data_IF_984722426257
#
_entry.id   IF_984722426257
#
_cell.length_a   1.000
_cell.length_b   1.000
_cell.length_c   1.000
_cell.angle_alpha   90.00
_cell.angle_beta   90.00
_cell.angle_gamma   90.00
#
_symmetry.space_group_name_H-M   'P 1'
#
loop_
_entity.id
_entity.type
_entity.pdbx_description
1 polymer ?
#
# COMPACT_ATOMS: atom_id res chain seq x y z
N UNK A 1 -30.03 -31.61 31.89
CA UNK A 1 -30.14 -30.75 30.82
C UNK A 1 -29.02 -29.86 31.17
N UNK A 2 -28.22 -30.40 30.66
CA UNK A 2 -26.80 -28.99 31.43
C UNK A 2 -26.48 -27.91 30.08
N UNK A 3 -26.85 -27.01 30.75
CA UNK A 3 -26.91 -25.87 29.91
C UNK A 3 -25.03 -25.41 29.69
N UNK A 4 -24.62 -25.94 28.40
CA UNK A 4 -23.22 -25.37 27.74
C UNK A 4 -23.43 -23.39 27.43
N UNK A 5 -23.33 -22.98 28.68
CA UNK A 5 -22.43 -21.79 28.84
C UNK A 5 -21.67 -21.43 27.60
N UNK A 6 -21.93 -20.73 26.25
CA UNK A 6 -21.11 -20.33 25.27
C UNK A 6 -20.09 -19.19 26.27
N UNK A 7 -19.18 -19.51 26.36
CA UNK A 7 -18.16 -17.87 26.93
C UNK A 7 -17.78 -17.93 25.60
N UNK A 8 -18.53 -16.77 24.95
CA UNK A 8 -17.51 -16.09 24.13
C UNK A 8 -16.65 -15.35 24.46
N UNK A 9 -15.24 -16.15 24.02
CA UNK A 9 -13.54 -15.30 24.60
C UNK A 9 -13.41 -14.60 23.91
N UNK A 10 -13.00 -13.19 24.16
CA UNK A 10 -13.28 -12.35 22.47
C UNK A 10 -11.86 -12.80 22.25
N UNK A 11 -11.53 -12.52 21.20
CA UNK A 11 -10.57 -12.58 20.09
C UNK A 11 -9.91 -11.01 20.50
N UNK A 12 -8.82 -11.40 21.91
CA UNK A 12 -7.66 -10.17 22.03
C UNK A 12 -6.38 -10.96 21.50
N UNK A 13 -6.56 -9.73 20.21
CA UNK A 13 -5.00 -9.53 19.44
C UNK A 13 -3.75 -9.95 20.65
N UNK A 14 -3.44 -10.81 20.76
CA UNK A 14 -2.10 -10.68 21.13
C UNK A 14 -1.06 -9.89 20.69
N UNK A 15 0.26 -9.05 21.89
CA UNK A 15 1.36 -8.06 21.18
C UNK A 15 1.76 -9.42 20.13
N UNK A 16 1.85 -10.42 20.45
CA UNK A 16 3.02 -10.72 19.13
C UNK A 16 2.31 -11.15 18.68
N UNK A 17 0.67 -11.49 17.73
CA UNK A 17 0.26 -10.92 16.58
C UNK A 17 0.53 -9.50 15.84
N UNK A 18 0.40 -8.30 17.20
CA UNK A 18 0.51 -7.08 16.52
C UNK A 18 2.06 -6.66 15.67
N UNK A 19 2.85 -7.13 16.62
CA UNK A 19 4.00 -7.70 16.29
C UNK A 19 4.51 -8.05 14.98
N UNK A 20 3.80 -9.19 14.65
CA UNK A 20 3.42 -10.33 13.58
C UNK A 20 3.35 -9.26 12.33
N UNK A 21 1.58 -8.73 12.74
CA UNK A 21 1.35 -7.74 11.66
C UNK A 21 2.21 -6.29 11.39
N UNK A 22 2.98 -6.06 12.25
CA UNK A 22 3.88 -4.50 11.60
C UNK A 22 5.35 -5.22 11.31
N UNK A 23 5.83 -6.57 11.39
CA UNK A 23 6.93 -7.02 10.61
C UNK A 23 6.23 -7.58 9.28
N UNK A 24 5.18 -8.06 8.81
CA UNK A 24 4.62 -8.31 7.67
C UNK A 24 4.71 -7.37 6.87
N UNK A 25 3.90 -6.44 7.76
CA UNK A 25 4.18 -4.86 6.84
C UNK A 25 5.46 -4.04 6.17
N UNK A 26 6.04 -4.21 6.91
CA UNK A 26 7.86 -3.76 7.02
C UNK A 26 8.19 -4.48 6.03
N UNK A 27 7.71 -5.56 5.21
CA UNK A 27 8.38 -6.49 4.49
C UNK A 27 7.24 -6.46 2.72
N UNK A 28 6.35 -5.35 2.68
CA UNK A 28 5.53 -5.52 1.99
C UNK A 28 5.94 -4.49 1.21
N UNK A 29 6.87 -3.40 1.42
CA UNK A 29 7.40 -2.73 0.01
C UNK A 29 8.67 -2.40 -0.47
N UNK A 30 9.55 -3.18 0.55
CA UNK A 30 10.92 -3.03 0.59
C UNK A 30 11.22 -4.00 -1.04
N UNK A 31 10.44 -5.05 -1.37
CA UNK A 31 10.41 -5.88 -2.60
C UNK A 31 10.76 -4.84 -3.45
N UNK A 32 9.49 -4.31 -3.69
CA UNK A 32 9.95 -3.19 -4.76
C UNK A 32 10.51 -1.74 -4.89
N UNK A 33 10.65 -1.58 -3.32
CA UNK A 33 11.40 -0.04 -3.84
C UNK A 33 12.67 -0.46 -3.64
N UNK A 34 13.29 -1.57 -2.71
CA UNK A 34 15.11 -1.89 -2.79
C UNK A 34 15.60 -2.37 -4.45
N UNK A 35 14.61 -2.90 -5.94
CA UNK A 35 14.69 -2.77 -6.47
C UNK A 35 14.65 -1.52 -7.35
N UNK A 36 14.36 -0.85 -6.78
CA UNK A 36 14.18 0.51 -7.66
C UNK A 36 14.74 1.45 -7.72
N UNK A 37 15.81 1.21 -6.07
CA UNK A 37 16.87 1.63 -6.12
C UNK A 37 17.86 1.65 -6.43
N UNK A 38 18.36 0.62 -6.89
CA UNK A 38 19.57 -0.02 -7.61
C UNK A 38 19.10 -0.44 -9.00
N UNK A 39 18.01 -0.07 -9.99
CA UNK A 39 17.67 -0.07 -10.96
C UNK A 39 18.26 -0.10 -12.48
N UNK A 40 19.29 0.72 -12.23
CA UNK A 40 20.31 1.60 -13.06
C UNK A 40 21.13 0.06 -13.45
N UNK A 41 21.84 -0.24 -12.22
CA UNK A 41 23.03 -1.37 -12.34
C UNK A 41 22.33 -2.21 -12.22
N UNK A 42 21.29 -2.96 -12.16
CA UNK A 42 20.38 -3.92 -12.87
C UNK A 42 20.28 -4.22 -14.07
N UNK A 43 20.04 -2.90 -14.28
CA UNK A 43 19.83 -2.74 -15.91
C UNK A 43 21.38 -2.84 -16.79
N UNK A 44 22.49 -2.42 -16.16
CA UNK A 44 23.46 -2.65 -17.05
C UNK A 44 24.17 -3.82 -16.78
N UNK A 45 24.28 -4.68 -15.38
CA UNK A 45 24.49 -5.81 -15.46
C UNK A 45 23.67 -7.05 -15.91
N UNK A 46 22.51 -6.77 -16.76
CA UNK A 46 22.19 -7.63 -16.72
C UNK A 46 21.67 -7.72 -18.65
N UNK A 47 22.33 -6.43 -19.04
CA UNK A 47 22.37 -6.15 -20.55
C UNK A 47 21.04 -5.80 -21.16
N UNK A 48 20.05 -5.54 -20.46
CA UNK A 48 18.64 -5.28 -20.76
C UNK A 48 18.27 -4.19 -21.36
N UNK A 49 16.75 -4.29 -22.29
CA UNK A 49 16.51 -3.22 -22.97
C UNK A 49 15.82 -2.32 -22.09
N UNK A 50 15.30 -0.46 -22.28
CA UNK A 50 14.74 0.12 -21.06
C UNK A 50 13.21 -0.48 -21.46
N UNK A 51 12.59 -1.19 -21.84
CA UNK A 51 11.61 -2.08 -22.33
C UNK A 51 11.11 -2.93 -21.09
N UNK A 52 12.33 -3.81 -21.18
CA UNK A 52 12.32 -4.88 -19.97
C UNK A 52 12.46 -4.24 -18.72
N UNK A 53 13.02 -3.19 -18.38
CA UNK A 53 13.08 -2.21 -17.40
C UNK A 53 11.67 -1.77 -16.95
N UNK A 54 11.09 -1.17 -18.03
CA UNK A 54 9.97 -0.83 -17.99
C UNK A 54 8.64 -1.73 -17.19
N UNK A 55 8.96 -3.18 -18.08
CA UNK A 55 7.80 -4.34 -17.82
C UNK A 55 8.10 -4.23 -16.39
N UNK A 56 9.49 -4.91 -15.87
CA UNK A 56 9.83 -4.63 -14.36
C UNK A 56 9.09 -3.84 -13.35
N UNK A 57 9.34 -2.51 -13.85
CA UNK A 57 8.40 -1.43 -12.99
C UNK A 57 6.74 -1.92 -12.83
N UNK A 58 6.15 -2.64 -14.02
CA UNK A 58 5.12 -2.42 -13.75
C UNK A 58 4.02 -3.38 -13.24
N UNK A 59 5.43 -4.65 -13.24
CA UNK A 59 5.06 -5.77 -12.74
C UNK A 59 4.54 -5.46 -10.77
N UNK A 60 4.84 -4.64 -9.81
CA UNK A 60 4.11 -4.81 -9.09
C UNK A 60 2.49 -4.20 -8.83
N UNK A 61 2.36 -3.26 -9.93
CA UNK A 61 0.49 -2.48 -9.85
C UNK A 61 0.07 -3.33 -10.58
N UNK A 62 0.53 -4.37 -11.89
CA UNK A 62 -0.33 -5.62 -12.20
C UNK A 62 -0.54 -6.68 -11.33
N UNK A 63 0.08 -7.26 -10.74
CA UNK A 63 0.05 -8.28 -9.45
C UNK A 63 -1.02 -7.93 -8.57
N UNK A 64 -0.61 -6.23 -7.92
CA UNK A 64 -1.39 -6.15 -7.14
C UNK A 64 -3.05 -6.21 -7.30
N UNK A 65 -3.00 -5.47 -8.95
CA UNK A 65 -4.63 -5.93 -9.83
C UNK A 65 -5.24 -6.87 -9.76
N UNK A 66 -4.19 -8.28 -10.18
CA UNK A 66 -4.70 -9.13 -10.45
C UNK A 66 -5.09 -10.63 -9.27
N UNK A 67 -3.68 -10.35 -8.59
CA UNK A 67 -3.47 -11.77 -7.78
C UNK A 67 -4.37 -11.24 -6.15
N UNK A 68 -4.35 -9.54 -5.99
CA UNK A 68 -5.06 -9.41 -4.89
C UNK A 68 -7.05 -10.28 -4.86
N UNK A 69 -7.28 -10.58 -6.11
CA UNK A 69 -8.59 -11.38 -6.40
C UNK A 69 -8.89 -12.52 -5.91
N UNK A 70 -7.43 -13.46 -5.71
CA UNK A 70 -7.33 -14.42 -5.21
C UNK A 70 -7.33 -14.40 -3.32
N UNK A 71 -7.31 -13.64 -3.07
CA UNK A 71 -6.55 -13.28 -1.41
C UNK A 71 -7.63 -13.99 -0.30
N UNK A 72 -9.22 -13.57 -0.96
CA UNK A 72 -10.27 -13.97 -0.50
C UNK A 72 -10.92 -15.46 -0.68
N UNK A 73 -10.50 -15.78 -1.73
CA UNK A 73 -10.49 -17.40 -1.47
C UNK A 73 -9.31 -18.16 -0.92
N UNK A 74 -8.21 -17.78 -0.89
CA UNK A 74 -7.26 -18.07 -0.18
C UNK A 74 -7.65 -18.51 1.36
N UNK A 75 -7.65 -17.01 1.66
CA UNK A 75 -8.00 -16.77 3.21
C UNK A 75 -9.07 -17.88 3.96
N UNK A 76 -10.21 -17.92 3.19
CA UNK A 76 -11.49 -18.83 3.19
C UNK A 76 -10.70 -20.53 3.22
N UNK A 77 -10.01 -21.05 2.26
CA UNK A 77 -9.44 -22.43 2.18
C UNK A 77 -8.43 -22.48 3.25
N UNK A 78 -7.65 -21.74 3.32
CA UNK A 78 -6.20 -21.61 4.24
C UNK A 78 -6.60 -21.44 6.02
N UNK A 79 -7.61 -20.74 6.15
CA UNK A 79 -7.48 -19.27 6.91
C UNK A 79 -6.49 -18.31 7.23
N UNK A 80 -7.24 -17.31 7.63
CA UNK A 80 -6.37 -15.79 7.35
C UNK A 80 -4.93 -16.02 7.84
N UNK A 81 -4.59 -16.75 9.17
CA UNK A 81 -2.91 -16.73 9.29
C UNK A 81 -2.09 -17.71 8.15
N UNK A 82 -2.63 -18.47 8.06
CA UNK A 82 -2.08 -19.05 7.32
C UNK A 82 -1.96 -19.23 5.35
N UNK A 83 -3.10 -18.09 5.04
CA UNK A 83 -2.65 -17.50 4.08
C UNK A 83 -1.70 -16.29 3.67
N UNK A 84 -1.82 -15.75 5.21
CA UNK A 84 -0.62 -14.52 5.42
C UNK A 84 0.64 -15.00 5.10
N UNK A 85 0.81 -15.91 5.92
CA UNK A 85 2.15 -16.81 6.44
C UNK A 85 2.45 -17.62 4.97
N UNK A 86 2.03 -18.18 4.36
CA UNK A 86 2.10 -18.70 2.92
C UNK A 86 2.47 -17.51 1.88
N UNK A 87 1.71 -16.30 2.12
CA UNK A 87 2.27 -15.11 0.96
C UNK A 87 3.24 -14.15 1.39
N UNK A 88 3.70 -14.34 2.99
CA UNK A 88 4.97 -14.23 3.07
C UNK A 88 6.42 -15.08 2.96
N UNK A 89 5.69 -16.15 2.66
CA UNK A 89 7.11 -17.29 2.12
C UNK A 89 6.82 -17.35 0.77
N UNK A 90 5.91 -16.82 -0.25
CA UNK A 90 5.71 -16.71 -1.63
C UNK A 90 6.59 -15.21 -1.98
N UNK A 91 5.99 -14.12 -0.98
CA UNK A 91 7.62 -13.28 -1.15
C UNK A 91 9.04 -13.48 -0.68
N UNK A 92 8.81 -14.30 0.12
CA UNK A 92 10.50 -14.32 0.33
C UNK A 92 11.17 -15.49 -0.59
N UNK A 93 10.49 -16.50 -0.91
CA UNK A 93 11.05 -16.79 -2.14
C UNK A 93 11.18 -16.66 -3.29
N UNK A 94 10.15 -15.11 -4.29
CA UNK A 94 10.07 -14.50 -5.08
C UNK A 94 11.57 -13.24 -4.53
N UNK A 95 12.08 -13.14 -3.61
CA UNK A 95 13.09 -11.91 -2.82
C UNK A 95 14.49 -13.31 -3.35
N UNK A 96 14.43 -14.05 -2.94
CA UNK A 96 15.62 -15.25 -3.17
C UNK A 96 15.56 -15.35 -4.58
N UNK A 97 14.57 -16.01 -5.58
CA UNK A 97 14.42 -15.92 -7.28
C UNK A 97 15.41 -14.98 -7.08
N UNK A 98 15.24 -13.41 -7.15
CA UNK A 98 15.82 -12.06 -7.66
C UNK A 98 17.74 -12.35 -7.89
N UNK A 99 17.77 -12.96 -6.90
CA UNK A 99 19.50 -13.06 -6.63
C UNK A 99 20.22 -13.58 -7.42
N UNK A 100 19.02 -14.78 -8.08
CA UNK A 100 19.79 -16.02 -9.03
C UNK A 100 19.74 -14.92 -10.79
N UNK A 101 21.43 -15.83 -11.27
CA UNK A 101 21.22 -14.24 -12.41
C UNK A 101 19.99 -15.42 -13.48
N UNK A 102 20.02 -13.66 -14.68
CA UNK A 102 19.30 -14.37 -15.83
C UNK A 102 17.97 -13.14 -15.33
N UNK A 103 17.60 -12.18 -16.80
CA UNK A 103 16.99 -11.13 -16.92
C UNK A 103 15.24 -11.80 -16.61
N UNK A 104 14.73 -13.04 -17.01
CA UNK A 104 13.56 -13.94 -16.60
C UNK A 104 13.55 -14.29 -15.65
N UNK A 105 14.62 -14.79 -14.76
CA UNK A 105 14.33 -15.16 -13.24
C UNK A 105 13.98 -13.72 -12.35
N UNK A 106 15.31 -12.94 -12.81
CA UNK A 106 14.48 -11.32 -12.08
C UNK A 106 13.57 -10.92 -12.45
N UNK A 107 12.57 -11.03 -13.57
CA UNK A 107 11.62 -10.84 -13.98
C UNK A 107 10.26 -11.55 -12.96
N UNK A 108 10.86 -12.68 -12.87
CA UNK A 108 9.73 -14.00 -12.49
C UNK A 108 9.60 -13.78 -10.91
N UNK A 109 10.56 -13.38 -10.18
CA UNK A 109 11.05 -13.67 -9.13
C UNK A 109 10.05 -12.45 -8.41
N UNK A 110 10.54 -11.11 -8.94
CA UNK A 110 9.62 -10.13 -8.76
C UNK A 110 8.18 -10.19 -8.89
N UNK A 111 7.69 -10.82 -10.01
CA UNK A 111 6.04 -11.11 -10.18
C UNK A 111 5.54 -11.82 -8.73
N UNK A 112 6.91 -13.64 -8.59
CA UNK A 112 6.07 -14.48 -7.31
C UNK A 112 5.98 -13.51 -6.13
N UNK A 113 7.01 -12.20 -5.97
CA UNK A 113 7.32 -11.52 -4.67
C UNK A 113 6.15 -10.52 -4.46
N UNK A 114 5.79 -10.18 -5.62
CA UNK A 114 4.71 -8.93 -5.63
C UNK A 114 3.60 -9.74 -5.55
N UNK A 115 3.03 -11.04 -6.06
CA UNK A 115 1.91 -12.23 -5.75
C UNK A 115 1.20 -11.86 -4.36
N UNK A 116 2.72 -12.26 -3.36
CA UNK A 116 2.64 -12.53 -2.22
C UNK A 116 2.30 -11.22 -1.31
N UNK A 117 2.95 -10.34 -1.90
CA UNK A 117 2.43 -9.10 -1.12
C UNK A 117 0.56 -8.69 -1.08
N UNK A 118 0.23 -8.55 -2.89
CA UNK A 118 -0.88 -8.65 -2.63
C UNK A 118 -1.93 -9.21 -1.83
N UNK A 119 -1.90 -10.62 -1.90
CA UNK A 119 -2.33 -11.43 -0.89
C UNK A 119 -2.25 -10.42 0.21
N UNK A 120 -1.08 -10.56 1.15
CA UNK A 120 -1.06 -9.84 2.20
C UNK A 120 -1.88 -9.07 2.26
N UNK A 121 -1.69 -7.79 1.88
CA UNK A 121 -2.40 -6.46 1.68
C UNK A 121 -3.61 -6.33 1.55
N UNK A 122 -4.71 -7.45 0.81
CA UNK A 122 -5.86 -7.51 1.45
C UNK A 122 -6.02 -8.25 2.25
N UNK A 123 -5.09 -9.26 3.07
CA UNK A 123 -5.77 -9.94 4.04
C UNK A 123 -5.02 -9.72 5.21
N UNK A 124 -3.94 -8.19 5.35
CA UNK A 124 -3.95 -7.83 7.17
C UNK A 124 -4.77 -6.76 7.44
N UNK A 125 -5.56 -6.15 6.81
CA UNK A 125 -6.73 -5.26 7.46
C UNK A 125 -7.88 -6.37 7.89
N UNK A 126 -7.57 -7.23 7.25
CA UNK A 126 -8.92 -8.57 7.49
C UNK A 126 -8.45 -8.80 9.37
N UNK A 127 -7.71 -9.69 9.42
CA UNK A 127 -6.94 -10.06 10.57
C UNK A 127 -7.03 -8.66 11.46
N UNK A 128 -6.35 -7.51 11.28
CA UNK A 128 -6.66 -5.97 12.20
C UNK A 128 -8.04 -6.08 12.37
N UNK A 129 -9.33 -6.10 11.96
CA UNK A 129 -10.30 -6.10 11.76
C UNK A 129 -10.82 -7.49 13.31
N UNK A 130 -10.34 -8.41 13.13
CA UNK A 130 -10.91 -9.77 13.26
C UNK A 130 -10.10 -9.43 14.82
N UNK A 131 -8.70 -9.24 14.87
CA UNK A 131 -8.10 -9.49 15.87
C UNK A 131 -8.63 -8.15 17.02
N UNK A 132 -8.44 -7.31 16.72
CA UNK A 132 -8.03 -6.19 17.15
C UNK A 132 -9.38 -5.18 17.51
N UNK A 133 -10.91 -5.32 17.47
CA UNK A 133 -11.70 -4.70 16.90
C UNK A 133 -11.87 -3.25 17.72
N UNK A 134 -11.10 -3.04 18.82
CA UNK A 134 -11.32 -1.49 19.51
C UNK A 134 -9.97 -1.08 19.59
N UNK A 135 -8.98 -1.22 18.66
CA UNK A 135 -7.99 -1.14 18.44
C UNK A 135 -7.95 -0.34 16.85
N UNK A 136 -9.01 -1.02 16.11
CA UNK A 136 -8.42 -1.38 14.54
C UNK A 136 -8.35 0.19 13.90
N UNK A 137 -8.03 1.76 14.64
CA UNK A 137 -7.05 2.26 14.19
C UNK A 137 -5.43 2.15 14.19
N UNK A 138 -5.34 2.14 15.37
CA UNK A 138 -4.25 2.21 16.14
C UNK A 138 -3.50 1.01 15.30
N UNK A 139 -3.82 -0.21 14.98
CA UNK A 139 -3.23 -1.08 14.39
C UNK A 139 -2.98 -0.79 12.61
N UNK A 140 -4.36 -0.06 12.24
CA UNK A 140 -3.62 -0.33 10.76
C UNK A 140 -2.90 1.13 11.37
N UNK A 141 -2.42 2.17 11.80
CA UNK A 141 -1.44 2.88 11.83
C UNK A 141 -0.25 2.64 11.76
N UNK A 142 0.41 1.65 12.83
CA UNK A 142 0.94 0.17 13.14
C UNK A 142 1.48 0.08 11.56
N UNK A 143 0.36 -1.04 10.57
CA UNK A 143 0.75 -1.72 9.68
C UNK A 143 0.93 -0.55 8.34
N UNK A 144 0.56 0.38 8.70
CA UNK A 144 0.46 0.97 7.16
C UNK A 144 1.69 2.70 7.61
N UNK A 145 1.84 2.71 8.68
CA UNK A 145 3.62 3.26 9.55
C UNK A 145 4.51 2.43 9.02
N UNK A 146 4.80 0.79 9.40
CA UNK A 146 5.72 -0.15 9.33
C UNK A 146 5.78 0.23 7.85
N UNK A 147 4.54 -0.30 7.32
CA UNK A 147 5.00 -0.29 5.70
C UNK A 147 5.49 1.00 4.82
N UNK A 148 5.62 2.02 5.32
CA UNK A 148 6.38 3.09 4.55
C UNK A 148 7.61 3.23 5.41
N UNK A 149 8.19 3.19 6.77
CA UNK A 149 9.23 3.31 7.03
C UNK A 149 9.96 1.94 6.34
N UNK A 150 9.61 0.36 5.98
CA UNK A 150 10.04 -0.30 5.34
C UNK A 150 10.54 0.42 4.03
N UNK A 151 9.44 0.85 3.19
CA UNK A 151 9.58 1.01 1.94
C UNK A 151 10.75 2.43 2.09
N UNK A 152 10.72 3.70 2.79
CA UNK A 152 12.05 4.29 2.83
C UNK A 152 13.77 3.93 3.43
N UNK A 153 13.21 2.59 4.39
CA UNK A 153 14.42 1.98 4.93
C UNK A 153 15.05 1.26 3.51
N UNK A 154 14.23 0.77 3.10
CA UNK A 154 15.01 -0.08 1.79
C UNK A 154 15.61 1.01 0.77
N UNK A 155 15.03 2.11 0.34
CA UNK A 155 15.08 2.81 -0.51
C UNK A 155 16.36 3.66 -0.41
N UNK A 156 16.49 3.89 1.15
CA UNK A 156 17.95 4.33 1.78
C UNK A 156 18.95 3.34 1.97
N UNK A 157 18.62 2.45 2.09
CA UNK A 157 20.12 1.38 2.77
C UNK A 157 20.57 0.16 1.45
N UNK A 158 19.31 0.20 0.40
CA UNK A 158 20.09 -0.49 -0.62
C UNK A 158 21.14 -0.21 -1.65
N UNK A 159 21.09 1.30 -1.82
CA UNK A 159 22.37 1.50 -2.91
C UNK A 159 23.72 1.60 -2.32
N UNK A 160 23.81 1.71 0.04
CA UNK A 160 24.61 1.54 0.53
C UNK A 160 25.23 -0.34 0.52
N UNK A 161 24.16 -1.09 0.71
CA UNK A 161 24.10 -2.33 0.72
C UNK A 161 25.06 -2.61 -0.47
N UNK A 162 24.45 -2.08 -1.78
CA UNK A 162 25.33 -2.27 -2.89
C UNK A 162 26.60 -2.09 -3.00
N UNK A 163 27.08 -0.72 -2.32
CA UNK A 163 28.15 0.20 -2.50
C UNK A 163 29.33 -1.23 -1.47
N UNK A 164 28.45 -1.26 -0.22
CA UNK A 164 29.54 -2.51 0.91
C UNK A 164 29.73 -3.72 0.32
N UNK A 165 28.63 -4.47 -0.99
CA UNK A 165 28.57 -5.98 -1.47
C UNK A 165 29.26 -6.14 -2.35
N UNK A 166 29.64 -4.46 -3.10
CA UNK A 166 29.74 -4.64 -5.01
C UNK A 166 29.18 -5.77 -5.61
N UNK A 167 27.64 -5.77 -5.30
CA UNK A 167 26.83 -6.54 -6.45
C UNK A 167 25.27 -6.43 -5.24
N UNK A 168 24.73 -6.00 -6.62
CA UNK A 168 23.28 -5.08 -6.53
C UNK A 168 22.34 -6.60 -6.19
N UNK A 169 22.52 -7.76 -6.16
CA UNK A 169 21.66 -9.12 -6.26
C UNK A 169 22.16 -9.12 -4.69
N UNK A 170 23.36 -8.86 -3.83
CA UNK A 170 23.33 -9.16 -2.18
C UNK A 170 22.86 -8.02 -1.63
N UNK A 171 23.20 -7.12 -1.89
CA UNK A 171 21.96 -5.81 -1.47
C UNK A 171 20.28 -6.09 -1.15
N UNK A 172 19.86 -6.25 -2.84
CA UNK A 172 18.53 -7.02 -2.79
C UNK A 172 18.06 -8.19 -2.13
N UNK A 173 18.84 -9.22 -1.68
CA UNK A 173 18.95 -10.11 -1.51
C UNK A 173 18.65 -10.05 0.46
N UNK A 174 19.53 -9.29 0.80
CA UNK A 174 19.24 -8.89 2.49
C UNK A 174 17.81 -8.95 3.10
N UNK A 175 16.97 -8.51 2.05
CA UNK A 175 15.52 -8.19 2.34
C UNK A 175 14.80 -9.45 2.30
N UNK A 176 15.41 -10.36 1.71
CA UNK A 176 14.82 -11.92 2.06
C UNK A 176 15.20 -12.13 3.42
N UNK A 177 15.83 -12.01 4.21
CA UNK A 177 16.58 -12.34 5.66
C UNK A 177 14.85 -11.65 6.27
N UNK A 178 15.03 -10.62 6.37
CA UNK A 178 13.98 -10.01 6.82
C UNK A 178 12.59 -10.13 6.84
N UNK A 179 12.23 -11.06 5.64
CA UNK A 179 11.12 -11.92 5.28
C UNK A 179 10.69 -13.03 5.61
N UNK A 180 12.30 -13.58 5.81
CA UNK A 180 11.97 -15.00 6.55
C UNK A 180 12.02 -14.71 7.65
N UNK A 181 12.09 -13.91 8.43
CA UNK A 181 11.85 -13.30 10.13
C UNK A 181 10.65 -13.58 10.18
N UNK A 182 9.96 -12.12 9.05
CA UNK A 182 8.39 -11.73 9.59
C UNK A 182 7.79 -13.30 9.23
N UNK A 183 8.00 -14.30 8.62
CA UNK A 183 7.54 -15.69 8.33
C UNK A 183 7.26 -16.36 9.67
N UNK A 184 8.47 -16.64 10.17
CA UNK A 184 8.91 -16.93 11.38
C UNK A 184 7.85 -16.56 12.84
N UNK A 185 8.04 -14.92 13.17
CA UNK A 185 7.49 -14.29 13.57
C UNK A 185 5.58 -14.03 13.75
N UNK A 186 5.26 -14.54 12.05
CA UNK A 186 4.10 -14.55 12.08
C UNK A 186 3.32 -15.61 12.61
N UNK A 187 3.77 -16.86 12.03
CA UNK A 187 3.85 -18.35 12.47
C UNK A 187 3.71 -18.59 14.18
N UNK A 188 4.33 -17.95 14.47
CA UNK A 188 4.79 -17.92 16.06
C UNK A 188 3.56 -16.94 16.59
N UNK A 189 3.04 -16.15 15.82
CA UNK A 189 2.07 -15.27 16.94
C UNK A 189 0.52 -15.56 16.71
N UNK A 190 0.67 -16.25 15.07
CA UNK A 190 -1.15 -16.92 14.87
C UNK A 190 -1.44 -18.10 15.32
N UNK A 191 -0.16 -19.07 15.61
CA UNK A 191 -1.06 -19.95 16.51
C UNK A 191 -1.71 -19.74 18.05
N UNK A 192 -1.72 -18.99 18.47
CA UNK A 192 -2.56 -18.27 19.20
C UNK A 192 -4.05 -17.99 19.24
N UNK A 193 -3.81 -17.36 18.10
CA UNK A 193 -5.09 -16.65 17.26
C UNK A 193 -6.40 -17.34 16.48
N UNK A 194 -5.54 -18.83 15.99
CA UNK A 194 -5.82 -19.52 14.95
C UNK A 194 -7.44 -20.14 15.78
N UNK A 195 -7.31 -20.77 16.86
CA UNK A 195 -8.38 -20.94 17.44
C UNK A 195 -9.85 -20.60 17.64
N UNK A 196 -9.67 -19.32 17.91
CA UNK A 196 -10.56 -18.12 17.65
C UNK A 196 -11.45 -17.42 16.27
N UNK A 197 -10.65 -17.93 15.25
CA UNK A 197 -10.99 -17.13 13.84
C UNK A 197 -11.40 -18.49 13.27
N UNK A 198 -11.28 -19.42 13.33
CA UNK A 198 -11.53 -20.81 12.52
C UNK A 198 -13.47 -20.89 12.96
N UNK A 199 -13.47 -20.48 14.14
CA UNK A 199 -15.03 -20.69 14.70
C UNK A 199 -16.04 -20.09 14.17
N UNK A 200 -15.96 -18.87 13.58
CA UNK A 200 -16.46 -17.88 13.56
C UNK A 200 -16.75 -17.61 11.96
N UNK A 201 -16.05 -17.95 10.97
CA UNK A 201 -16.51 -18.28 9.67
C UNK A 201 -17.85 -18.68 9.41
N UNK A 202 -18.52 -19.39 9.89
CA UNK A 202 -19.55 -19.94 9.93
C UNK A 202 -20.58 -19.71 9.57
N UNK A 203 -21.25 -18.41 9.41
CA UNK A 203 -22.26 -18.08 9.72
C UNK A 203 -22.48 -17.63 7.95
N UNK A 204 -23.19 -18.48 7.05
CA UNK A 204 -23.75 -18.03 5.90
C UNK A 204 -24.27 -16.45 5.89
N UNK A 205 -23.74 -15.42 5.84
CA UNK A 205 -23.75 -14.40 5.21
C UNK A 205 -24.43 -14.01 4.40
N UNK A 206 -25.56 -13.56 4.01
CA UNK A 206 -26.57 -13.22 2.67
C UNK A 206 -25.07 -12.78 1.24
N UNK A 207 -25.72 -13.34 0.32
CA UNK A 207 -24.61 -13.27 -0.48
C UNK A 207 -24.76 -12.26 -1.22
N UNK A 208 -25.02 -10.51 -0.72
CA UNK A 208 -25.01 -9.45 -1.61
C UNK A 208 -23.86 -8.97 -2.51
N UNK A 209 -24.44 -9.46 -3.36
CA UNK A 209 -23.03 -9.03 -4.58
C UNK A 209 -22.65 -7.63 -3.81
N UNK A 210 -21.81 -7.79 -3.39
CA UNK A 210 -20.52 -6.04 -3.25
C UNK A 210 -20.77 -5.65 -4.77
N UNK A 211 -20.94 -5.76 -5.78
CA UNK A 211 -21.11 -5.04 -7.13
C UNK A 211 -22.01 -4.55 -7.52
N UNK A 212 -22.90 -4.90 -6.49
CA UNK A 212 -24.65 -3.86 -6.50
C UNK A 212 -24.43 -2.91 -5.48
N UNK A 213 -23.00 -2.80 -4.65
CA UNK A 213 -23.48 -1.48 -3.75
C UNK A 213 -22.92 -0.44 -4.20
N UNK A 214 -23.82 0.31 -4.59
CA UNK A 214 -22.74 1.82 -4.58
C UNK A 214 -21.93 2.09 -3.76
N UNK A 215 -22.04 2.00 -2.37
CA UNK A 215 -20.78 2.67 -1.35
C UNK A 215 -19.83 2.06 -1.63
N UNK A 216 -19.43 0.53 -1.85
CA UNK A 216 -18.60 -0.71 -2.45
C UNK A 216 -17.73 0.30 -3.54
N UNK A 217 -18.44 0.59 -4.25
CA UNK A 217 -17.63 1.56 -5.32
C UNK A 217 -17.10 2.73 -5.12
N UNK A 218 -17.90 3.71 -4.84
CA UNK A 218 -17.17 4.83 -3.64
C UNK A 218 -15.95 4.34 -2.93
N UNK A 219 -15.87 3.42 -2.18
CA UNK A 219 -14.70 3.15 -1.26
C UNK A 219 -13.56 2.37 -2.16
N UNK A 220 -13.92 1.59 -3.75
CA UNK A 220 -12.82 1.46 -4.29
C UNK A 220 -12.33 2.73 -5.60
N UNK A 221 -13.26 3.18 -5.75
CA UNK A 221 -13.04 4.40 -6.94
C UNK A 221 -12.07 5.37 -5.82
N UNK A 222 -12.07 5.37 -4.37
CA UNK A 222 -11.97 6.76 -3.20
C UNK A 222 -10.34 5.48 -3.32
N UNK A 223 -9.77 4.69 -3.35
CA UNK A 223 -8.55 3.65 -3.48
C UNK A 223 -8.03 3.77 -4.35
N UNK A 224 -8.58 4.08 -5.41
CA UNK A 224 -8.04 3.83 -6.99
C UNK A 224 -7.59 5.59 -6.87
N UNK A 225 -7.87 6.38 -6.43
CA UNK A 225 -7.67 7.72 -6.89
C UNK A 225 -6.71 8.34 -5.99
N UNK A 226 -6.57 7.98 -4.81
CA UNK A 226 -5.64 8.10 -3.73
C UNK A 226 -4.65 7.52 -4.01
N UNK A 227 -4.45 5.98 -4.40
CA UNK A 227 -3.19 5.38 -5.34
C UNK A 227 -2.68 5.93 -6.47
N UNK A 228 -3.23 5.79 -7.66
CA UNK A 228 -3.10 7.16 -8.54
C UNK A 228 -2.55 8.49 -7.92
N UNK A 229 -2.88 8.95 -7.31
CA UNK A 229 -2.10 10.69 -6.61
C UNK A 229 -0.87 10.33 -6.28
N UNK A 230 -0.71 9.16 -5.23
CA UNK A 230 0.69 8.49 -4.64
C UNK A 230 1.28 8.27 -5.85
N UNK A 231 0.70 7.09 -6.61
CA UNK A 231 2.11 6.43 -7.82
C UNK A 231 2.43 7.91 -8.80
N UNK A 232 1.74 8.87 -9.32
CA UNK A 232 1.62 10.10 -9.74
C UNK A 232 2.72 10.77 -9.55
N UNK A 233 2.67 11.40 -8.54
CA UNK A 233 3.57 12.24 -7.09
C UNK A 233 5.07 11.28 -7.12
N UNK A 234 4.81 10.33 -7.14
CA UNK A 234 6.38 8.89 -6.67
C UNK A 234 7.10 8.99 -8.07
N UNK A 235 6.19 9.04 -9.29
CA UNK A 235 6.64 8.86 -10.72
C UNK A 235 7.43 10.05 -10.83
N UNK A 236 7.15 10.81 -10.67
CA UNK A 236 6.48 12.37 -11.60
C UNK A 236 7.07 13.46 -10.51
N UNK A 237 6.75 14.11 -9.51
CA UNK A 237 7.69 14.77 -8.56
C UNK A 237 8.76 15.42 -8.69
N UNK A 238 10.17 14.40 -8.90
CA UNK A 238 11.64 14.85 -9.04
C UNK A 238 11.47 15.60 -10.58
N UNK A 239 10.76 14.87 -11.30
CA UNK A 239 10.78 16.06 -12.83
C UNK A 239 10.43 17.20 -12.94
N UNK A 240 8.96 17.52 -12.35
CA UNK A 240 8.18 18.60 -12.12
C UNK A 240 9.33 19.54 -11.63
N UNK A 241 9.92 19.51 -10.63
CA UNK A 241 11.05 20.30 -9.31
C UNK A 241 12.30 20.78 -10.47
N UNK A 242 12.49 19.55 -11.42
CA UNK A 242 13.74 20.04 -11.73
C UNK A 242 13.26 20.90 -13.23
N UNK A 243 12.11 20.58 -14.04
CA UNK A 243 11.23 21.39 -15.19
C UNK A 243 11.21 22.69 -14.42
N UNK A 244 11.63 22.50 -12.97
CA UNK A 244 10.43 24.37 -12.58
C UNK A 244 12.29 25.01 -11.90
N UNK A 245 12.96 24.44 -12.35
CA UNK A 245 14.33 25.15 -11.64
C UNK A 245 15.35 24.83 -10.56
N UNK A 246 14.60 23.71 -10.19
CA UNK A 246 14.81 22.85 -8.50
C UNK A 246 16.21 21.88 -9.65
N UNK A 247 17.30 22.26 -8.21
CA UNK A 247 18.25 21.27 -8.47
C UNK A 247 18.02 19.40 -8.53
N UNK A 248 18.68 18.98 -8.95
CA UNK A 248 18.28 17.42 -9.09
C UNK A 248 18.57 16.96 -7.77
N UNK A 249 19.23 16.89 -7.05
CA UNK A 249 19.41 16.51 -5.96
C UNK A 249 18.66 17.11 -4.72
N UNK A 250 18.51 18.11 -4.77
CA UNK A 250 16.85 18.83 -3.81
C UNK A 250 15.87 18.54 -4.46
N UNK A 251 15.72 17.70 -5.71
CA UNK A 251 14.28 17.95 -6.26
C UNK A 251 14.25 16.26 -5.85
N UNK A 252 15.25 14.91 -5.37
CA UNK A 252 15.84 14.06 -5.24
C UNK A 252 15.52 14.14 -3.23
N UNK A 253 15.75 15.00 -2.87
CA UNK A 253 15.81 15.26 -1.38
C UNK A 253 14.56 15.61 -0.92
N UNK A 254 13.27 16.47 -1.96
CA UNK A 254 12.27 16.78 -1.55
C UNK A 254 11.16 15.58 -1.71
N UNK A 255 11.29 14.85 -2.59
CA UNK A 255 10.62 13.38 -2.93
C UNK A 255 11.12 12.28 -1.43
N UNK A 256 12.21 12.53 -1.44
CA UNK A 256 12.23 11.56 -0.11
C UNK A 256 11.84 12.13 1.36
N UNK A 257 11.70 13.40 1.37
CA UNK A 257 10.68 14.56 2.85
C UNK A 257 9.37 13.70 2.10
N UNK A 258 8.92 14.02 1.84
CA UNK A 258 7.26 13.44 1.14
C UNK A 258 7.11 12.11 0.91
N UNK A 259 7.95 11.38 1.03
CA UNK A 259 8.28 9.82 1.64
C UNK A 259 7.99 9.90 2.82
N UNK A 260 9.11 10.26 3.97
CA UNK A 260 9.42 10.43 4.95
C UNK A 260 8.35 10.70 5.48
N UNK A 261 7.58 11.66 5.19
CA UNK A 261 6.57 12.60 5.84
C UNK A 261 5.29 11.25 5.89
N UNK A 262 5.16 10.38 5.23
CA UNK A 262 4.03 9.39 4.92
C UNK A 262 4.07 8.67 6.49
N UNK A 263 5.26 8.32 7.00
CA UNK A 263 5.73 7.66 8.16
C UNK A 263 4.53 8.09 9.31
N UNK A 264 5.15 9.12 9.80
CA UNK A 264 4.59 9.55 10.95
C UNK A 264 2.96 9.94 10.82
N UNK A 265 2.23 10.41 9.16
CA UNK A 265 1.34 10.39 8.77
C UNK A 265 -0.01 9.47 8.85
N UNK A 266 0.96 8.30 8.67
CA UNK A 266 0.72 6.60 8.34
C UNK A 266 0.07 6.19 9.90
N UNK A 267 0.52 6.42 10.84
CA UNK A 267 0.74 6.40 12.50
C UNK A 267 -0.12 7.30 13.44
N UNK A 268 -0.53 8.24 12.94
CA UNK A 268 -1.29 9.29 13.40
C UNK A 268 -2.45 9.57 12.89
N UNK A 269 -2.64 9.41 11.57
CA UNK A 269 -3.92 9.70 10.91
C UNK A 269 -5.22 8.23 11.16
N UNK A 270 -4.88 6.90 11.01
CA UNK A 270 -6.31 6.11 11.12
C UNK A 270 -6.29 5.85 13.19
N UNK A 271 -5.29 6.26 13.69
CA UNK A 271 -6.33 6.03 15.28
C UNK A 271 -6.50 7.04 15.74
N UNK A 272 -6.60 8.42 15.39
CA UNK A 272 -7.01 9.99 15.27
C UNK A 272 -8.44 9.72 14.74
N UNK A 273 -8.40 9.31 13.52
CA UNK A 273 -9.65 9.12 12.44
C UNK A 273 -10.63 8.41 13.03
N UNK A 274 -10.22 7.15 13.63
CA UNK A 274 -10.71 5.89 14.26
C UNK A 274 -11.61 6.29 15.56
N UNK A 275 -11.50 7.19 16.30
CA UNK A 275 -12.20 8.03 17.37
C UNK A 275 -13.12 8.97 16.57
N UNK A 276 -13.71 9.15 15.73
CA UNK A 276 -14.47 10.15 15.01
C UNK A 276 -15.80 9.09 14.82
N UNK A 277 -17.04 9.20 14.80
CA UNK A 277 -18.25 8.32 13.69
C UNK A 277 -17.56 8.10 12.27
N UNK A 278 -17.33 9.80 11.99
CA UNK A 278 -17.16 10.00 10.07
C UNK A 278 -15.77 10.57 9.88
N UNK A 279 -15.23 10.06 9.29
CA UNK A 279 -13.81 10.08 8.56
C UNK A 279 -13.76 11.36 7.76
N UNK A 280 -15.11 11.67 7.38
CA UNK A 280 -14.74 12.43 6.32
C UNK A 280 -14.36 14.31 6.32
N UNK A 281 -14.53 14.50 7.71
CA UNK A 281 -13.59 15.94 7.57
C UNK A 281 -12.07 15.75 7.69
N UNK A 282 -11.42 14.67 8.26
CA UNK A 282 -10.02 13.95 8.19
C UNK A 282 -9.54 13.84 6.31
N UNK A 283 -10.24 13.67 5.49
CA UNK A 283 -10.65 13.15 4.38
C UNK A 283 -10.51 14.48 3.70
N UNK A 284 -11.23 15.39 3.91
CA UNK A 284 -10.69 17.31 3.63
C UNK A 284 -10.05 17.51 3.92
N UNK A 285 -9.70 17.27 5.42
CA UNK A 285 -8.30 18.54 5.76
C UNK A 285 -6.81 17.81 4.62
N UNK A 286 -6.55 16.09 4.35
CA UNK A 286 -5.69 16.33 3.68
C UNK A 286 -6.05 15.98 2.53
N UNK A 287 -7.63 16.43 1.77
CA UNK A 287 -7.47 16.62 0.41
C UNK A 287 -7.29 18.60 0.39
N UNK A 288 -7.70 19.24 1.22
CA UNK A 288 -7.32 20.36 0.77
C UNK A 288 -5.85 21.02 1.30
N UNK A 289 -5.24 20.10 2.11
CA UNK A 289 -3.46 20.38 2.04
C UNK A 289 -2.61 20.01 0.41
N UNK A 290 -3.67 18.68 0.36
CA UNK A 290 -2.79 18.15 -0.95
C UNK A 290 -2.75 18.95 -2.62
N UNK A 291 -4.14 19.61 -2.24
CA UNK A 291 -5.02 20.47 -3.20
C UNK A 291 -3.96 21.82 -2.98
N UNK A 292 -3.30 22.12 -2.05
CA UNK A 292 -2.67 23.64 -2.22
C UNK A 292 -1.67 23.24 -2.63
N UNK A 293 -1.04 21.78 -2.04
CA UNK A 293 0.41 21.74 -2.75
C UNK A 293 0.60 21.61 -3.76
N UNK A 294 -0.17 20.76 -4.71
CA UNK A 294 -0.94 20.42 -6.35
C UNK A 294 -0.48 21.71 -6.94
N UNK A 295 -1.74 23.00 -6.40
CA UNK A 295 -1.67 24.37 -6.94
C UNK A 295 -0.65 25.04 -6.60
N UNK A 296 -0.01 25.11 -5.57
CA UNK A 296 1.03 25.91 -5.58
C UNK A 296 2.29 25.66 -6.34
N UNK A 297 2.19 24.10 -6.95
CA UNK A 297 2.90 23.94 -8.12
C UNK A 297 2.93 23.66 -9.51
N UNK A 298 1.05 24.23 -9.61
CA UNK A 298 0.57 24.79 -10.57
C UNK A 298 1.24 26.62 -10.55
N UNK A 299 1.01 27.37 -10.07
CA UNK A 299 0.98 28.70 -10.29
C UNK A 299 2.18 28.82 -10.10
N UNK A 300 3.03 28.81 -9.25
CA UNK A 300 4.27 28.79 -8.20
C UNK A 300 5.43 27.81 -8.10
N UNK A 301 5.76 26.83 -8.72
CA UNK A 301 6.55 25.83 -8.43
C UNK A 301 7.92 26.48 -7.73
N UNK A 302 8.34 27.31 -8.07
CA UNK A 302 9.97 27.91 -7.63
C UNK A 302 10.28 28.56 -6.34
N UNK A 303 8.95 29.05 -6.34
CA UNK A 303 8.67 29.79 -5.31
C UNK A 303 8.74 29.14 -3.51
N UNK A 304 8.08 28.13 -3.36
CA UNK A 304 8.21 27.81 -2.44
C UNK A 304 8.36 25.92 -1.69
N UNK A 305 9.50 25.36 -2.83
CA UNK A 305 8.92 23.96 -3.59
C UNK A 305 9.42 22.99 -2.63
N UNK A 306 9.65 23.34 -1.05
CA UNK A 306 9.81 22.62 -0.27
C UNK A 306 8.10 22.25 0.64
N UNK A 307 7.30 23.91 0.56
CA UNK A 307 6.09 23.80 1.05
C UNK A 307 5.36 23.00 0.35
N UNK A 308 5.07 23.32 -1.04
CA UNK A 308 4.67 22.28 -1.89
C UNK A 308 4.34 20.76 -2.12
N UNK A 309 5.73 20.49 -1.20
CA UNK A 309 6.26 19.17 -1.36
C UNK A 309 5.43 18.47 0.18
N UNK A 310 5.89 19.46 0.95
CA UNK A 310 5.34 18.76 2.13
C UNK A 310 3.48 19.07 2.49
N UNK A 311 2.91 19.61 1.70
CA UNK A 311 1.71 19.80 2.04
C UNK A 311 1.03 18.54 0.60
N UNK A 312 1.70 18.05 -0.05
CA UNK A 312 1.45 17.08 -0.99
C UNK A 312 1.38 16.13 -0.01
N UNK A 313 2.72 15.44 0.50
CA UNK A 313 3.11 14.62 1.65
C UNK A 313 2.02 14.56 2.16
N UNK A 314 1.22 14.98 2.97
CA UNK A 314 0.34 15.06 3.84
C UNK A 314 -1.33 14.27 3.39
N UNK A 315 -0.81 14.39 1.82
CA UNK A 315 -1.71 13.58 0.92
C UNK A 315 -1.81 12.04 0.91
N UNK A 316 -0.73 11.49 1.20
CA UNK A 316 -0.07 10.51 1.05
C UNK A 316 -0.95 9.81 2.89
N UNK A 317 -1.43 10.27 3.56
CA UNK A 317 -2.32 9.80 4.61
C UNK A 317 -3.61 9.21 4.21
N UNK A 318 -4.06 9.39 3.03
CA UNK A 318 -5.17 9.00 2.45
C UNK A 318 -5.23 7.66 2.22
N UNK A 319 -3.77 7.24 2.30
CA UNK A 319 -3.93 5.49 1.31
C UNK A 319 -4.74 5.03 3.13
N UNK A 320 -3.60 5.02 4.22
CA UNK A 320 -4.71 4.58 5.17
C UNK A 320 -5.55 4.71 5.76
N UNK A 321 -6.31 6.11 5.95
CA UNK A 321 -7.43 6.46 6.01
C UNK A 321 -8.60 5.29 5.01
N UNK A 322 -7.95 4.98 3.88
CA UNK A 322 -8.83 4.00 2.76
C UNK A 322 -8.98 2.74 3.61
N UNK A 323 -7.51 2.05 3.96
CA UNK A 323 -7.76 1.06 4.61
C UNK A 323 -8.63 0.53 5.92
N UNK A 324 -8.28 1.67 6.90
CA UNK A 324 -9.38 2.34 8.27
C UNK A 324 -10.78 2.15 7.72
N UNK A 325 -11.30 3.21 6.43
CA UNK A 325 -12.75 2.75 6.46
C UNK A 325 -13.06 1.99 5.56
N UNK A 326 -12.36 0.67 4.94
CA UNK A 326 -12.62 -0.57 4.85
C UNK A 326 -13.44 -1.35 5.80
N UNK A 327 -12.35 -1.12 6.40
CA UNK A 327 -12.37 -1.80 8.27
C UNK A 327 -13.49 -1.51 8.66
N UNK A 328 -13.72 -0.23 8.51
CA UNK A 328 -15.09 0.45 9.39
C UNK A 328 -16.53 0.61 8.89
N UNK A 329 -16.33 0.32 7.36
CA UNK A 329 -17.73 0.44 6.53
C UNK A 329 -18.39 -1.09 6.54
N UNK A 330 -17.59 -2.10 6.83
CA UNK A 330 -18.37 -3.29 6.70
C UNK A 330 -18.50 -4.02 8.20
N UNK A 331 -19.18 -4.57 8.56
CA UNK A 331 -20.20 -5.37 9.23
C UNK A 331 -19.43 -6.65 9.59
N UNK A 332 -19.12 -7.31 8.81
CA UNK A 332 -17.96 -8.50 9.00
C UNK A 332 -16.81 -8.92 8.26
N UNK A 333 -15.57 -9.61 9.24
CA UNK A 333 -14.73 -9.72 8.33
C UNK A 333 -14.65 -10.61 7.14
N UNK A 334 -15.33 -10.89 6.46
CA UNK A 334 -15.86 -11.42 5.29
C UNK A 334 -15.99 -10.64 4.57
N UNK A 335 -16.80 -9.41 4.62
CA UNK A 335 -17.20 -8.64 3.52
C UNK A 335 -16.16 -7.67 3.75
N UNK A 336 -15.20 -7.05 4.79
CA UNK A 336 -13.75 -6.79 4.74
C UNK A 336 -12.91 -7.02 3.76
N UNK A 337 -12.42 -8.21 4.03
CA UNK A 337 -11.80 -9.22 2.99
C UNK A 337 -12.77 -8.89 1.52
N UNK A 338 -14.08 -9.08 1.13
CA UNK A 338 -14.49 -8.94 0.05
C UNK A 338 -14.17 -7.44 -0.67
N UNK A 339 -14.86 -6.74 -0.08
CA UNK A 339 -14.20 -5.02 -0.24
C UNK A 339 -12.73 -4.78 -0.36
N UNK A 340 -11.87 -5.39 0.60
CA UNK A 340 -10.27 -4.88 0.39
C UNK A 340 -9.79 -5.55 -1.08
N UNK A 341 -10.32 -6.74 -1.19
CA UNK A 341 -10.18 -7.12 -2.52
C UNK A 341 -10.50 -6.48 -3.88
N UNK A 342 -11.68 -6.48 -3.66
CA UNK A 342 -12.43 -5.61 -4.52
C UNK A 342 -11.84 -3.91 -4.95
N UNK A 343 -11.79 -3.42 -3.99
CA UNK A 343 -11.33 -1.93 -3.99
C UNK A 343 -10.03 -2.05 -4.50
N UNK A 344 -8.64 -2.82 -3.70
CA UNK A 344 -7.23 -3.00 -3.93
C UNK A 344 -7.28 -3.50 -5.20
N UNK A 345 -7.97 -4.80 -5.93
CA UNK A 345 -7.75 -4.91 -7.10
C UNK A 345 -8.02 -4.02 -8.13
N UNK A 346 -9.23 -3.10 -8.18
CA UNK A 346 -9.96 -2.37 -9.73
C UNK A 346 -8.93 -1.07 -9.13
N UNK A 347 -8.86 -0.70 -7.85
CA UNK A 347 -8.26 0.51 -7.40
C UNK A 347 -6.66 0.89 -7.90
N UNK A 348 -6.22 -0.79 -7.96
CA UNK A 348 -4.49 -0.80 -8.20
C UNK A 348 -4.79 -0.41 -10.12
N UNK A 349 -5.61 -0.85 -10.45
CA UNK A 349 -5.58 -1.07 -11.97
C UNK A 349 -5.85 0.22 -12.42
N UNK A 350 -6.86 0.91 -11.39
CA UNK A 350 -6.74 2.43 -12.05
C UNK A 350 -6.17 3.67 -12.08
N UNK A 351 -5.15 2.93 -10.83
CA UNK A 351 -3.86 3.70 -10.10
C UNK A 351 -2.32 3.68 -11.14
N UNK A 352 -2.50 2.89 -11.99
CA UNK A 352 -1.69 1.98 -12.76
C UNK A 352 -1.75 3.22 -13.98
N UNK A 353 -2.94 3.78 -14.41
CA UNK A 353 -3.30 4.85 -15.46
C UNK A 353 -2.91 6.03 -15.21
N UNK A 354 -2.83 6.76 -13.72
CA UNK A 354 -1.96 7.78 -13.41
C UNK A 354 -0.41 8.08 -14.23
N UNK A 355 0.65 7.49 -14.10
CA UNK A 355 1.49 7.96 -14.18
C UNK A 355 1.79 7.47 -15.76
N UNK A 356 1.39 7.00 -16.43
CA UNK A 356 1.25 6.97 -17.65
C UNK A 356 0.48 8.33 -18.37
N UNK A 357 -0.89 8.73 -18.14
CA UNK A 357 -1.77 9.46 -18.54
C UNK A 357 -0.95 10.96 -18.26
N UNK A 358 0.16 11.39 -17.28
CA UNK A 358 0.95 12.31 -16.88
C UNK A 358 2.05 12.45 -17.82
N UNK A 359 2.32 11.57 -17.99
CA UNK A 359 3.74 11.36 -19.13
C UNK A 359 3.43 11.47 -20.48
N UNK A 360 2.35 11.11 -20.82
CA UNK A 360 1.62 11.13 -22.53
C UNK A 360 0.81 12.72 -22.69
N UNK A 361 0.55 13.27 -21.24
CA UNK A 361 0.10 14.69 -21.19
C UNK A 361 1.45 15.62 -21.50
N UNK A 362 2.68 15.61 -20.93
CA UNK A 362 3.59 15.89 -20.84
C UNK A 362 4.19 16.06 -21.99
N UNK A 363 4.21 14.96 -22.88
CA UNK A 363 4.99 14.42 -24.25
C UNK A 363 4.14 15.75 -25.61
N UNK A 364 2.68 15.40 -25.15
CA UNK A 364 1.83 15.96 -25.86
C UNK A 364 1.84 17.40 -25.92
N UNK A 365 1.98 18.31 -25.09
CA UNK A 365 1.59 19.62 -24.57
C UNK A 365 3.16 20.28 -24.64
N UNK A 366 4.06 19.88 -24.42
CA UNK A 366 5.37 20.17 -23.46
C UNK A 366 5.52 20.86 -22.21
N UNK A 367 4.59 20.95 -21.55
CA UNK A 367 4.38 21.63 -20.15
C UNK A 367 3.51 20.56 -18.61
N UNK A 368 3.92 21.10 -17.90
CA UNK A 368 3.52 20.17 -16.68
C UNK A 368 1.80 20.52 -16.51
N UNK A 369 1.60 22.18 -17.15
CA UNK A 369 0.33 22.65 -17.10
C UNK A 369 -1.40 21.64 -16.89
N UNK A 370 -0.83 21.25 -17.87
CA UNK A 370 -2.44 19.80 -18.07
C UNK A 370 -2.44 18.87 -17.16
N UNK A 371 -1.04 18.16 -17.17
CA UNK A 371 -1.00 17.21 -16.23
C UNK A 371 -1.18 17.45 -14.40
N UNK A 372 -1.28 18.90 -14.05
CA UNK A 372 -1.08 19.23 -12.79
C UNK A 372 -2.45 19.56 -12.48
N UNK A 373 -3.61 20.46 -13.90
CA UNK A 373 -4.33 20.50 -13.40
C UNK A 373 -5.64 19.12 -13.44
N UNK A 374 -5.08 18.08 -14.42
CA UNK A 374 -5.87 17.02 -14.30
C UNK A 374 -5.33 16.46 -12.79
N UNK A 375 -4.56 16.20 -12.44
CA UNK A 375 -3.75 16.10 -10.75
C UNK A 375 -5.18 17.04 -10.28
N UNK A 376 -5.47 18.11 -9.98
CA UNK A 376 -6.32 18.66 -9.51
C UNK A 376 -7.81 18.29 -8.92
N UNK A 377 -8.39 17.97 -10.60
CA UNK A 377 -9.56 17.52 -10.76
C UNK A 377 -9.63 16.29 -10.11
N UNK A 378 -9.00 15.55 -10.54
CA UNK A 378 -9.03 13.82 -9.96
C UNK A 378 -8.73 13.98 -8.15
N UNK A 379 -8.09 15.21 -7.63
CA UNK A 379 -8.23 15.03 -6.05
C UNK A 379 -9.10 16.17 -5.77
N UNK A 380 -10.16 16.45 -6.07
CA UNK A 380 -11.19 17.12 -6.14
C UNK A 380 -12.30 15.62 -5.67
N UNK A 381 -12.61 15.04 -7.15
CA UNK A 381 -13.08 13.58 -6.93
C UNK A 381 -12.40 12.69 -5.66
N UNK A 382 -11.31 12.49 -5.45
CA UNK A 382 -11.06 11.49 -4.81
C UNK A 382 -11.00 12.30 -3.10
N UNK A 383 -11.17 13.73 -2.86
CA UNK A 383 -11.59 14.04 -1.75
C UNK A 383 -13.31 13.91 -1.95
N UNK A 384 -13.79 14.36 -2.87
CA UNK A 384 -15.25 14.03 -2.59
C UNK A 384 -16.09 12.84 -2.45
N UNK A 385 -15.29 11.66 -3.40
CA UNK A 385 -15.59 10.41 -3.09
C UNK A 385 -15.18 10.03 -1.42
N UNK A 386 -14.21 10.43 -0.96
CA UNK A 386 -13.42 9.75 0.47
C UNK A 386 -14.57 10.39 1.10
N UNK A 387 -14.72 11.78 1.00
CA UNK A 387 -15.99 12.52 2.23
C UNK A 387 -17.05 11.36 2.19
N UNK A 388 -17.64 10.60 1.27
CA UNK A 388 -19.08 10.38 0.83
C UNK A 388 -18.66 8.92 1.78
N UNK A 389 -17.12 8.09 1.01
CA UNK A 389 -16.77 6.64 1.94
C UNK A 389 -16.79 6.75 3.56
N UNK A 390 -16.17 7.99 3.92
CA UNK A 390 -16.01 8.41 5.32
C UNK A 390 -17.19 8.67 6.11
N UNK A 391 -18.61 9.06 5.24
CA UNK A 391 -19.94 8.74 6.23
C UNK A 391 -20.21 7.57 6.90
N UNK A 392 -20.86 7.54 8.36
CA UNK A 392 -21.38 6.33 9.11
C UNK A 392 -22.31 6.13 8.06
N UNK A 393 -21.88 5.09 6.90
CA UNK A 393 -22.61 4.05 6.29
C UNK A 393 -22.27 2.69 6.17
N UNK A 394 -22.63 1.86 6.51
CA UNK A 394 -22.36 0.02 6.18
C UNK A 394 -22.97 -0.50 5.15
N UNK A 395 -21.70 -1.75 4.69
CA UNK A 395 -22.15 -2.04 3.36
C UNK A 395 -23.14 -3.84 3.91
#
# INVERSE_FOLDING_TARGET
MTVVKNRHVPLVGSTLLAIGVALAAANLRPAVTSLASVLVDVRAALGVSAAWTSALTAVPALCFGFAAFAAPWLGRRLGMARAIGLSLGVLTLGLVLRVIDGPWVVLGGTFIACAGIAVSNVLIPVVVKASFPDKVGLITGVYTGTLSAGAALAAALTPRLEDFFGSWRMAVGVWALLSAGAVIVWFAGARHGEEAAVVRSAAPAERRSLLRSPLAWVITVFFGLQSLFAYTVMGWLPAMLVDSGVDRNTAGMLLAVSMLLSVPVSLFVPPIAARFSSQAPMVLALGVLSFAGIFGMLVAPSAAPGLWVVLIGFGMGMFPLALLVMSLRTKSTSDTARLSAMAQSLGYLIAATGPFAFGVLREATGSWTTSLVLQLVLLAALTALGMIAGRPRYI
#
